data_IF_310805860605
#
_entry.id   IF_310805860605
#
_cell.length_a   1.000
_cell.length_b   1.000
_cell.length_c   1.000
_cell.angle_alpha   90.00
_cell.angle_beta   90.00
_cell.angle_gamma   90.00
#
_symmetry.space_group_name_H-M   'P 1'
#
loop_
_entity.id
_entity.type
_entity.pdbx_description
1 polymer ?
#
# COMPACT_ATOMS: atom_id res chain seq x y z
N UNK A 1 -4.19 67.10 51.38
CA UNK A 1 -3.09 66.17 50.65
C UNK A 1 -3.59 64.70 50.90
N UNK A 2 -4.87 64.46 51.21
CA UNK A 2 -5.74 63.20 51.31
C UNK A 2 -6.00 62.48 50.24
N UNK A 3 -6.25 63.20 48.40
CA UNK A 3 -6.03 62.89 47.57
C UNK A 3 -5.52 62.55 46.60
N UNK A 4 -4.13 62.64 47.14
CA UNK A 4 -2.64 62.37 46.41
C UNK A 4 -2.83 60.67 46.84
N UNK A 5 -2.93 60.17 48.11
CA UNK A 5 -3.06 58.98 48.47
C UNK A 5 -3.89 58.38 47.57
N UNK A 6 -5.04 58.45 48.18
CA UNK A 6 -6.07 57.66 46.73
C UNK A 6 -5.65 57.58 45.93
N UNK A 7 -5.20 58.66 44.42
CA UNK A 7 -5.16 58.22 43.50
C UNK A 7 -3.53 57.82 43.17
N UNK A 8 -2.66 57.54 44.40
CA UNK A 8 -1.61 56.61 44.18
C UNK A 8 -1.87 54.97 44.82
N UNK A 9 -3.24 54.42 45.85
CA UNK A 9 -3.62 53.31 45.79
C UNK A 9 -4.43 52.92 44.43
N UNK A 10 -5.35 53.84 43.53
CA UNK A 10 -5.81 53.11 42.41
C UNK A 10 -4.93 52.82 41.28
N UNK A 11 -3.67 53.52 41.34
CA UNK A 11 -2.67 53.37 40.36
C UNK A 11 -2.28 51.95 40.64
N UNK A 12 -1.77 51.62 42.28
CA UNK A 12 -1.11 50.16 41.90
C UNK A 12 -2.10 48.91 41.94
N UNK A 13 -3.45 49.35 41.98
CA UNK A 13 -4.40 48.33 42.48
C UNK A 13 -4.57 47.89 40.64
N UNK A 14 -4.91 49.15 39.80
CA UNK A 14 -4.89 48.62 37.90
C UNK A 14 -3.02 48.30 37.30
N UNK A 15 -2.07 48.79 38.30
CA UNK A 15 -1.02 47.83 37.82
C UNK A 15 -0.82 46.20 38.28
N UNK A 16 -1.27 45.59 39.41
CA UNK A 16 -1.71 44.85 39.68
C UNK A 16 -2.62 43.88 39.09
N UNK A 17 -3.80 44.39 38.79
CA UNK A 17 -4.70 44.03 37.89
C UNK A 17 -4.43 43.73 36.38
N UNK A 18 -3.44 44.39 35.91
CA UNK A 18 -2.58 44.41 34.40
C UNK A 18 -1.70 43.12 34.41
N UNK A 19 -1.13 42.96 35.36
CA UNK A 19 0.01 41.78 35.85
C UNK A 19 -0.58 40.99 35.87
N UNK A 20 -1.95 40.54 36.78
CA UNK A 20 -2.72 39.43 36.89
C UNK A 20 -3.26 39.13 35.57
N UNK A 21 -3.48 39.98 34.67
CA UNK A 21 -3.90 39.56 32.86
C UNK A 21 -3.16 39.01 32.39
N UNK A 22 -1.94 39.51 32.44
CA UNK A 22 -0.22 38.97 31.99
C UNK A 22 0.06 37.61 32.14
N UNK A 23 -0.09 37.18 33.52
CA UNK A 23 0.05 36.15 34.04
C UNK A 23 -0.96 35.21 33.56
N UNK A 24 -2.00 35.53 33.56
CA UNK A 24 -3.29 34.28 33.04
C UNK A 24 -3.19 34.21 31.62
N UNK A 25 -3.24 35.54 31.12
CA UNK A 25 -2.51 35.22 28.97
C UNK A 25 -1.70 34.35 29.04
N UNK A 26 -0.47 34.67 29.82
CA UNK A 26 0.53 33.85 29.56
C UNK A 26 0.15 32.46 30.01
N UNK A 27 0.00 31.92 30.84
CA UNK A 27 -0.87 30.61 31.21
C UNK A 27 -1.40 29.83 30.43
N UNK A 28 -2.87 31.00 29.51
CA UNK A 28 -3.48 30.27 29.34
C UNK A 28 -3.05 29.66 27.60
N UNK A 29 -2.16 30.42 27.24
CA UNK A 29 -1.51 30.48 25.78
C UNK A 29 -0.31 29.26 25.67
N UNK A 30 0.63 28.80 26.95
CA UNK A 30 0.80 27.62 27.71
C UNK A 30 0.09 26.52 27.32
N UNK A 31 -1.29 26.68 27.86
CA UNK A 31 -1.82 25.60 27.83
C UNK A 31 -2.31 25.02 26.65
N UNK A 32 -3.06 26.56 25.98
CA UNK A 32 -3.22 26.00 24.50
C UNK A 32 -2.42 25.57 23.61
N UNK A 33 -1.20 25.70 23.47
CA UNK A 33 0.03 25.59 22.70
C UNK A 33 -0.32 23.92 23.35
N UNK A 34 -0.15 23.61 24.83
CA UNK A 34 0.15 21.85 25.01
C UNK A 34 -0.85 21.30 24.88
N UNK A 35 -2.19 21.29 24.38
CA UNK A 35 -3.58 20.76 24.08
C UNK A 35 -3.13 21.31 22.74
N UNK A 36 -3.01 21.93 21.78
CA UNK A 36 -2.31 21.91 20.02
C UNK A 36 -1.82 21.00 20.49
N UNK A 37 -0.50 20.73 20.65
CA UNK A 37 0.20 19.55 20.32
C UNK A 37 -0.18 18.29 21.05
N UNK A 38 -0.73 18.05 21.56
CA UNK A 38 -1.59 16.71 21.99
C UNK A 38 -2.69 16.03 20.77
N UNK A 39 -3.26 17.38 20.61
CA UNK A 39 -4.28 16.90 18.88
C UNK A 39 -3.25 16.41 17.98
N UNK A 40 -2.43 17.28 17.84
CA UNK A 40 -1.45 17.03 16.73
C UNK A 40 -0.96 15.58 16.68
N UNK A 41 -0.67 15.45 18.45
CA UNK A 41 0.35 13.81 18.62
C UNK A 41 -1.05 12.73 17.94
N UNK A 42 -2.42 13.16 18.84
CA UNK A 42 -3.23 12.01 18.28
C UNK A 42 -4.08 12.13 16.92
N UNK A 43 -3.40 12.89 15.95
CA UNK A 43 -3.80 13.37 14.59
C UNK A 43 -2.86 12.56 13.55
N UNK A 44 -1.72 12.59 14.39
CA UNK A 44 -0.55 11.96 13.12
C UNK A 44 -0.53 10.44 14.46
N UNK A 45 -0.82 10.16 14.85
CA UNK A 45 -1.53 8.63 15.32
C UNK A 45 -2.51 8.00 14.63
N UNK A 46 -3.78 8.84 14.40
CA UNK A 46 -4.73 8.28 13.61
C UNK A 46 -4.15 8.30 12.30
N UNK A 47 -3.44 9.32 12.07
CA UNK A 47 -2.92 9.05 10.66
C UNK A 47 -2.10 7.45 10.25
N UNK A 48 -1.20 7.60 10.61
CA UNK A 48 -0.55 5.77 11.32
C UNK A 48 -1.28 4.94 10.91
N UNK A 49 -2.68 4.97 11.89
CA UNK A 49 -3.34 4.18 12.33
C UNK A 49 -3.92 3.82 10.70
N UNK A 50 -4.31 4.71 10.16
CA UNK A 50 -5.56 4.50 8.53
C UNK A 50 -3.99 3.94 7.46
N UNK A 51 -3.23 4.87 7.90
CA UNK A 51 -1.86 4.13 6.76
C UNK A 51 -1.70 2.52 6.72
N UNK A 52 -1.95 2.07 8.22
CA UNK A 52 -1.50 0.60 8.44
C UNK A 52 -3.01 -0.21 8.40
N UNK A 53 -4.24 0.29 8.33
CA UNK A 53 -4.99 0.06 7.72
C UNK A 53 -5.41 -0.20 6.65
N UNK A 54 -4.69 0.73 5.67
CA UNK A 54 -5.12 1.31 4.10
C UNK A 54 -3.96 -0.22 3.81
N UNK A 55 -3.25 -0.36 3.84
CA UNK A 55 -1.95 -1.48 3.88
C UNK A 55 -2.48 -2.51 4.00
N UNK A 56 -3.35 -3.26 5.37
CA UNK A 56 -3.73 -4.61 5.90
C UNK A 56 -4.75 -4.95 5.04
N UNK A 57 -5.74 -3.70 3.91
CA UNK A 57 -6.81 -3.73 3.19
C UNK A 57 -6.14 -4.24 1.51
N UNK A 58 -5.53 -3.38 1.16
CA UNK A 58 -4.83 -4.03 0.15
C UNK A 58 -4.29 -5.13 0.13
N UNK A 59 -3.24 -5.87 1.63
CA UNK A 59 -3.10 -6.98 1.42
C UNK A 59 -4.22 -8.08 1.30
N UNK A 60 -5.33 -7.97 2.00
CA UNK A 60 -6.47 -8.47 2.05
C UNK A 60 -6.69 -8.55 0.60
N UNK A 61 -6.72 -7.53 -0.36
CA UNK A 61 -7.30 -7.73 -1.54
C UNK A 61 -6.42 -8.16 -2.84
N UNK A 62 -4.86 -7.96 -2.45
CA UNK A 62 -4.12 -9.23 -3.50
C UNK A 62 -4.52 -10.85 -3.10
N UNK A 63 -4.46 -10.99 -1.67
CA UNK A 63 -4.67 -12.32 -1.67
C UNK A 63 -5.74 -13.00 -2.17
N UNK A 64 -6.93 -12.01 -1.82
CA UNK A 64 -8.61 -12.71 -2.50
C UNK A 64 -8.71 -12.73 -4.11
N UNK A 65 -7.73 -11.55 -4.71
CA UNK A 65 -7.17 -11.55 -6.50
C UNK A 65 -7.00 -13.15 -6.46
N UNK A 66 -5.45 -13.21 -5.62
CA UNK A 66 -4.46 -14.58 -5.88
C UNK A 66 -5.55 -15.50 -5.73
N UNK A 67 -6.22 -16.20 -4.68
CA UNK A 67 -7.30 -17.12 -4.42
C UNK A 67 -8.20 -17.23 -5.75
N UNK A 68 -8.63 -15.91 -6.22
CA UNK A 68 -9.39 -16.35 -7.82
C UNK A 68 -9.07 -16.73 -8.88
N UNK A 69 -7.92 -16.01 -8.86
CA UNK A 69 -7.07 -16.34 -9.89
C UNK A 69 -6.40 -18.36 -10.05
N UNK A 70 -6.41 -18.57 -8.77
CA UNK A 70 -6.02 -19.96 -8.31
C UNK A 70 -7.17 -20.40 -8.83
N UNK A 71 -8.46 -20.27 -8.23
CA UNK A 71 -9.53 -21.26 -8.71
C UNK A 71 -9.91 -20.72 -10.04
N UNK A 72 -10.03 -20.41 -10.86
CA UNK A 72 -10.18 -20.10 -12.24
C UNK A 72 -9.40 -20.89 -13.15
N UNK A 73 -7.79 -20.61 -12.93
CA UNK A 73 -6.64 -21.72 -13.24
C UNK A 73 -7.08 -23.68 -13.11
N UNK A 74 -7.68 -23.47 -12.14
CA UNK A 74 -8.13 -25.14 -11.41
C UNK A 74 -9.41 -25.54 -12.54
N UNK A 75 -10.10 -24.18 -12.43
CA UNK A 75 -11.41 -24.97 -13.43
C UNK A 75 -11.12 -25.50 -14.91
N UNK A 76 -9.71 -24.04 -15.35
CA UNK A 76 -9.41 -24.24 -16.85
C UNK A 76 -8.90 -25.06 -16.61
N UNK A 77 -7.41 -26.17 -15.81
CA UNK A 77 -7.56 -27.20 -15.44
C UNK A 77 -8.41 -28.57 -15.91
N UNK A 78 -9.22 -28.18 -15.18
CA UNK A 78 -10.67 -29.28 -15.04
C UNK A 78 -11.38 -29.32 -16.51
N UNK A 79 -11.40 -28.36 -17.40
CA UNK A 79 -12.33 -27.95 -18.74
C UNK A 79 -11.09 -28.44 -19.31
N UNK A 80 -9.85 -28.72 -19.37
CA UNK A 80 -8.56 -29.31 -20.19
C UNK A 80 -8.97 -30.89 -20.17
N UNK A 81 -9.15 -30.88 -19.02
CA UNK A 81 -9.21 -32.90 -18.75
C UNK A 81 -10.46 -32.98 -19.34
N UNK A 82 -11.62 -32.67 -19.33
CA UNK A 82 -12.85 -33.42 -19.82
C UNK A 82 -13.52 -33.17 -21.18
N UNK A 83 -13.65 -34.33 -21.54
CA UNK A 83 -13.86 -34.69 -22.77
C UNK A 83 -15.37 -33.94 -23.08
N UNK A 84 -15.23 -32.99 -24.03
CA UNK A 84 -16.74 -32.57 -24.57
C UNK A 84 -17.53 -33.10 -25.23
N UNK A 85 -17.13 -34.18 -25.87
CA UNK A 85 -17.84 -35.48 -26.72
C UNK A 85 -18.85 -36.05 -25.29
N UNK A 86 -18.68 -35.71 -24.03
CA UNK A 86 -19.56 -36.61 -23.03
C UNK A 86 -20.63 -35.44 -22.21
N UNK A 87 -20.43 -33.95 -23.05
CA UNK A 87 -21.33 -33.32 -22.40
C UNK A 87 -22.77 -33.26 -23.88
N UNK A 88 -24.25 -32.99 -22.79
CA UNK A 88 -24.57 -33.51 -23.75
C UNK A 88 -25.47 -31.81 -24.58
N UNK A 89 -24.78 -31.20 -24.24
CA UNK A 89 -25.18 -30.05 -24.72
C UNK A 89 -23.59 -29.23 -24.86
N UNK A 90 -24.15 -27.91 -25.28
CA UNK A 90 -22.67 -26.66 -25.05
C UNK A 90 -22.24 -25.91 -24.11
N UNK A 91 -22.64 -26.77 -22.77
CA UNK A 91 -22.62 -26.26 -21.63
C UNK A 91 -20.95 -26.32 -21.28
N UNK A 92 -19.85 -27.14 -22.20
CA UNK A 92 -18.74 -26.66 -22.14
C UNK A 92 -17.87 -25.16 -22.69
N UNK A 93 -18.76 -25.26 -23.40
CA UNK A 93 -17.90 -23.93 -24.42
C UNK A 93 -18.63 -22.47 -23.91
N UNK A 94 -19.62 -22.68 -22.93
CA UNK A 94 -20.02 -21.73 -22.16
C UNK A 94 -18.61 -21.79 -20.58
N UNK A 95 -18.50 -22.93 -20.55
CA UNK A 95 -17.83 -22.90 -19.35
C UNK A 95 -16.59 -22.36 -19.16
N UNK A 96 -16.03 -22.40 -20.45
CA UNK A 96 -14.87 -22.56 -21.09
C UNK A 96 -14.88 -20.98 -21.45
N UNK A 97 -15.71 -20.37 -22.04
CA UNK A 97 -15.78 -18.77 -22.41
C UNK A 97 -16.03 -18.02 -20.70
N UNK A 98 -16.44 -18.75 -19.94
CA UNK A 98 -16.75 -17.81 -18.57
C UNK A 98 -15.19 -17.92 -17.55
N UNK A 99 -14.58 -18.84 -18.34
CA UNK A 99 -13.13 -19.58 -16.99
C UNK A 99 -12.53 -18.58 -18.17
N UNK A 100 -12.55 -18.24 -19.33
CA UNK A 100 -11.88 -17.66 -20.39
C UNK A 100 -11.95 -16.07 -19.77
N UNK A 101 -13.10 -15.41 -19.61
CA UNK A 101 -13.59 -14.09 -19.35
C UNK A 101 -13.15 -13.59 -17.94
N UNK A 102 -13.28 -14.85 -17.05
CA UNK A 102 -12.54 -14.58 -15.91
C UNK A 102 -11.20 -14.69 -15.69
N UNK A 103 -10.20 -15.01 -16.48
CA UNK A 103 -8.88 -15.21 -16.26
C UNK A 103 -8.63 -13.60 -16.53
N UNK A 104 -9.14 -13.27 -17.82
CA UNK A 104 -9.29 -11.81 -18.08
C UNK A 104 -9.68 -10.77 -17.38
N UNK A 105 -10.77 -10.74 -16.44
CA UNK A 105 -10.76 -10.29 -15.60
C UNK A 105 -10.21 -9.56 -14.29
N UNK A 106 -9.24 -11.08 -14.08
CA UNK A 106 -8.34 -11.07 -13.32
C UNK A 106 -7.06 -10.40 -13.66
N UNK A 107 -6.74 -10.15 -15.35
CA UNK A 107 -5.58 -9.81 -15.54
C UNK A 107 -5.93 -8.14 -15.39
N UNK A 108 -7.08 -7.86 -15.94
CA UNK A 108 -7.20 -6.57 -15.70
C UNK A 108 -7.49 -5.78 -13.95
N UNK A 109 -8.17 -6.83 -13.48
CA UNK A 109 -7.55 -6.54 -12.34
C UNK A 109 -6.37 -6.32 -11.48
N UNK A 110 -5.88 -6.99 -11.57
CA UNK A 110 -4.27 -6.67 -11.45
C UNK A 110 -3.95 -5.44 -11.90
N UNK A 111 -3.96 -4.60 -12.99
CA UNK A 111 -3.64 -3.40 -13.82
C UNK A 111 -3.95 -2.42 -12.39
N UNK A 112 -4.62 -2.57 -11.88
CA UNK A 112 -5.12 -1.48 -10.41
C UNK A 112 -4.89 -2.20 -9.17
N UNK A 113 -4.52 -3.49 -8.64
CA UNK A 113 -3.52 -3.81 -7.57
C UNK A 113 -2.17 -3.52 -7.78
N UNK A 114 -1.26 -3.35 -9.14
CA UNK A 114 -0.15 -3.28 -9.03
C UNK A 114 0.40 -2.13 -10.32
N UNK A 115 -0.01 -1.24 -10.07
CA UNK A 115 0.00 0.12 -11.23
C UNK A 115 1.57 0.27 -11.71
N UNK A 116 2.34 -0.13 -10.76
CA UNK A 116 4.02 0.32 -10.80
C UNK A 116 5.03 -1.25 -12.08
N UNK A 117 4.19 -2.45 -11.70
CA UNK A 117 4.32 -3.45 -12.47
C UNK A 117 4.22 -3.98 -13.43
N UNK A 118 3.11 -3.00 -14.64
CA UNK A 118 2.46 -3.31 -15.85
C UNK A 118 3.41 -2.65 -16.73
N UNK A 119 4.49 -2.52 -16.56
CA UNK A 119 5.82 -2.50 -17.42
C UNK A 119 6.21 -3.78 -17.89
N UNK A 120 6.49 -4.71 -18.95
CA UNK A 120 6.81 -6.18 -18.97
C UNK A 120 8.43 -5.69 -19.18
N UNK A 121 9.08 -6.33 -18.56
CA UNK A 121 10.70 -5.99 -18.47
C UNK A 121 11.49 -6.75 -19.35
N UNK A 122 10.72 -6.66 -20.35
CA UNK A 122 11.44 -7.73 -21.34
C UNK A 122 11.20 -7.48 -22.48
N UNK A 123 11.91 -7.01 -23.90
CA UNK A 123 11.88 -6.97 -25.03
C UNK A 123 12.12 -8.46 -25.77
N UNK A 124 11.01 -9.65 -25.24
CA UNK A 124 11.31 -10.71 -25.59
C UNK A 124 10.63 -10.75 -26.56
N UNK A 125 10.98 -10.47 -28.55
CA UNK A 125 10.31 -10.90 -29.65
C UNK A 125 9.94 -11.91 -29.48
N UNK A 126 10.52 -13.21 -28.72
CA UNK A 126 10.13 -14.69 -29.27
C UNK A 126 9.04 -15.03 -28.20
N UNK A 127 8.32 -15.48 -28.66
CA UNK A 127 6.51 -15.98 -27.98
C UNK A 127 6.65 -17.56 -27.67
N UNK A 128 8.07 -18.35 -27.75
CA UNK A 128 7.90 -19.50 -27.43
C UNK A 128 8.21 -19.65 -26.17
N UNK A 129 7.31 -20.76 -25.60
CA UNK A 129 6.78 -21.05 -23.73
C UNK A 129 7.74 -22.08 -23.58
N UNK A 130 9.49 -21.55 -23.11
CA UNK A 130 10.56 -22.16 -22.57
C UNK A 130 10.25 -22.22 -21.62
N UNK A 131 10.11 -23.45 -21.28
CA UNK A 131 9.23 -24.46 -19.84
C UNK A 131 10.63 -24.47 -18.29
N UNK A 132 12.10 -23.74 -18.90
CA UNK A 132 13.14 -23.23 -18.00
C UNK A 132 12.93 -22.07 -17.18
N UNK A 133 12.33 -20.87 -18.64
CA UNK A 133 12.09 -19.72 -18.16
C UNK A 133 11.31 -19.60 -16.70
N UNK A 134 11.15 -18.34 -16.05
CA UNK A 134 10.27 -18.11 -14.64
C UNK A 134 9.59 -17.26 -15.44
N UNK A 135 8.25 -17.25 -14.98
CA UNK A 135 7.50 -16.44 -15.80
C UNK A 135 7.04 -15.43 -14.67
N UNK A 136 6.62 -14.24 -14.86
CA UNK A 136 6.22 -13.38 -13.80
C UNK A 136 4.76 -13.64 -13.19
N UNK A 137 4.00 -13.35 -12.09
CA UNK A 137 2.82 -14.35 -11.86
C UNK A 137 1.72 -13.58 -13.02
N UNK A 138 1.77 -12.49 -13.27
CA UNK A 138 1.12 -12.44 -14.78
C UNK A 138 0.77 -12.41 -16.23
N UNK A 139 2.34 -13.03 -16.53
CA UNK A 139 2.78 -14.08 -17.53
C UNK A 139 1.47 -15.67 -17.61
N UNK A 140 2.27 -15.71 -16.23
CA UNK A 140 1.37 -17.51 -15.71
C UNK A 140 -0.03 -16.90 -15.79
N UNK A 141 -0.79 -15.86 -15.88
CA UNK A 141 -2.29 -16.00 -16.07
C UNK A 141 -2.21 -16.06 -17.14
N UNK A 142 -1.62 -15.00 -18.54
CA UNK A 142 -1.36 -14.80 -19.82
C UNK A 142 -1.71 -16.32 -20.28
N UNK A 143 -0.71 -16.96 -20.38
CA UNK A 143 0.04 -17.96 -20.62
C UNK A 143 -1.73 -19.34 -20.60
N UNK A 144 -1.95 -19.33 -18.96
CA UNK A 144 -3.13 -20.01 -18.79
C UNK A 144 -3.95 -19.46 -19.73
N UNK A 145 -4.75 -18.84 -19.62
CA UNK A 145 -5.58 -17.83 -20.81
C UNK A 145 -5.39 -18.43 -22.26
N UNK A 146 -4.06 -18.50 -22.83
CA UNK A 146 -3.86 -18.98 -23.98
C UNK A 146 -4.05 -20.54 -24.01
N UNK A 147 -3.17 -21.38 -23.09
CA UNK A 147 -3.45 -22.83 -23.18
C UNK A 147 -5.01 -23.16 -23.43
N UNK A 148 -5.84 -22.59 -22.49
CA UNK A 148 -7.48 -22.96 -22.38
C UNK A 148 -8.04 -22.39 -23.72
N UNK A 149 -7.47 -21.22 -24.29
CA UNK A 149 -8.20 -20.82 -25.80
C UNK A 149 -7.92 -21.47 -26.54
N UNK A 150 -6.57 -22.21 -27.41
CA UNK A 150 -5.94 -23.11 -27.70
C UNK A 150 -6.25 -24.13 -27.78
N UNK A 151 -6.80 -24.94 -26.51
CA UNK A 151 -7.41 -25.97 -26.33
C UNK A 151 -7.92 -26.99 -27.49
N UNK A 152 -7.48 -27.83 -28.24
CA UNK A 152 -8.23 -28.61 -29.13
C UNK A 152 -8.86 -29.84 -28.23
N UNK A 153 -10.40 -29.06 -28.26
CA UNK A 153 -11.39 -29.91 -27.66
C UNK A 153 -11.43 -31.52 -28.21
N UNK A 154 -11.02 -32.16 -29.35
CA UNK A 154 -10.86 -33.35 -29.70
C UNK A 154 -9.80 -34.45 -29.87
N UNK A 155 -8.96 -33.45 -29.68
CA UNK A 155 -7.61 -34.41 -29.40
C UNK A 155 -7.07 -34.59 -28.07
N UNK A 156 -7.32 -36.01 -27.60
CA UNK A 156 -6.68 -36.32 -26.17
C UNK A 156 -5.41 -35.70 -25.88
N UNK A 157 -4.71 -36.28 -26.70
CA UNK A 157 -3.05 -36.11 -26.26
C UNK A 157 -2.55 -34.77 -26.33
N UNK A 158 -3.21 -33.80 -26.72
CA UNK A 158 -3.26 -32.34 -26.89
C UNK A 158 -4.28 -31.78 -25.08
N UNK A 159 -5.13 -32.43 -24.93
CA UNK A 159 -5.55 -31.74 -24.12
C UNK A 159 -4.54 -32.52 -22.64
N UNK A 160 -4.14 -33.43 -22.50
CA UNK A 160 -3.18 -33.90 -21.59
C UNK A 160 -1.57 -33.39 -21.51
N UNK A 161 -1.58 -32.50 -22.54
CA UNK A 161 -0.54 -31.41 -22.78
C UNK A 161 -0.50 -30.50 -21.78
N UNK A 162 -2.23 -29.88 -22.12
CA UNK A 162 -2.64 -28.86 -21.69
C UNK A 162 -2.69 -28.90 -20.30
N UNK A 163 -3.50 -29.71 -19.90
CA UNK A 163 -3.79 -29.90 -18.30
C UNK A 163 -2.22 -30.34 -17.71
N UNK A 164 -0.66 -30.50 -17.97
CA UNK A 164 -0.18 -30.24 -17.72
C UNK A 164 0.73 -29.19 -17.70
N UNK A 165 0.50 -28.78 -18.59
CA UNK A 165 0.51 -27.14 -18.49
C UNK A 165 0.27 -26.60 -17.43
N UNK A 166 -1.12 -26.31 -17.97
CA UNK A 166 -2.08 -25.50 -16.31
C UNK A 166 -1.42 -25.99 -15.26
N UNK A 167 -1.80 -27.33 -14.52
CA UNK A 167 -0.47 -27.21 -13.56
C UNK A 167 0.45 -26.82 -13.58
N UNK A 168 1.83 -26.83 -14.14
CA UNK A 168 3.08 -26.10 -14.05
C UNK A 168 2.60 -24.48 -13.95
N UNK A 169 1.79 -23.42 -14.67
CA UNK A 169 1.62 -21.98 -14.43
C UNK A 169 0.98 -22.12 -13.51
N UNK A 170 -0.32 -22.75 -12.68
CA UNK A 170 -0.59 -22.49 -11.73
C UNK A 170 0.16 -22.63 -10.26
N UNK A 171 1.36 -23.67 -10.29
CA UNK A 171 2.20 -23.74 -9.46
C UNK A 171 3.36 -22.44 -9.98
N UNK A 172 3.62 -22.32 -10.88
CA UNK A 172 4.33 -21.16 -10.81
C UNK A 172 3.38 -19.26 -10.49
N UNK A 173 2.50 -19.36 -10.48
CA UNK A 173 1.62 -17.99 -10.34
C UNK A 173 1.87 -18.45 -8.60
N UNK A 174 1.69 -19.38 -7.63
CA UNK A 174 1.20 -19.69 -6.50
C UNK A 174 2.51 -19.20 -5.69
N UNK A 175 4.04 -19.43 -6.62
CA UNK A 175 4.87 -19.32 -5.94
C UNK A 175 5.44 -17.99 -6.28
N UNK A 176 5.00 -17.28 -7.26
CA UNK A 176 5.57 -16.06 -7.30
C UNK A 176 4.35 -14.94 -6.20
N UNK A 177 2.89 -15.54 -6.17
CA UNK A 177 2.58 -14.88 -5.43
C UNK A 177 2.72 -14.68 -3.91
N UNK A 178 3.25 -16.04 -3.49
CA UNK A 178 4.16 -16.63 -1.65
C UNK A 178 5.32 -15.24 -2.08
N UNK A 179 5.89 -15.34 -2.52
CA UNK A 179 7.10 -14.06 -3.24
C UNK A 179 6.63 -13.06 -2.79
N UNK A 180 5.71 -12.32 -3.62
CA UNK A 180 4.92 -11.05 -3.16
C UNK A 180 4.21 -10.94 -2.12
N UNK A 181 3.88 -11.71 -1.24
CA UNK A 181 2.83 -11.60 -0.63
C UNK A 181 3.27 -12.47 0.70
N UNK A 182 5.20 -12.62 1.02
CA UNK A 182 5.62 -12.99 2.24
C UNK A 182 5.76 -12.37 3.50
N UNK A 183 4.78 -12.49 4.66
CA UNK A 183 5.19 -11.41 5.70
C UNK A 183 6.53 -10.84 6.03
N UNK A 184 7.53 -11.89 6.19
CA UNK A 184 9.00 -12.08 6.23
C UNK A 184 9.78 -10.69 5.61
N UNK A 185 9.34 -11.06 4.30
CA UNK A 185 10.32 -10.17 3.24
C UNK A 185 9.75 -8.50 3.28
N UNK A 186 8.72 -8.69 3.96
CA UNK A 186 7.97 -7.17 4.25
C UNK A 186 7.77 -6.76 5.71
N UNK A 187 8.34 -7.56 6.15
CA UNK A 187 8.45 -7.15 7.75
C UNK A 187 9.95 -6.53 8.21
N UNK A 188 10.75 -6.88 6.95
CA UNK A 188 12.22 -5.77 6.85
C UNK A 188 12.09 -4.42 6.15
N UNK A 189 10.70 -4.37 5.19
CA UNK A 189 11.02 -3.41 4.54
C UNK A 189 9.92 -2.10 5.07
N UNK A 190 8.54 -2.80 5.90
CA UNK A 190 8.44 -2.40 7.07
C UNK A 190 9.14 -1.43 8.60
N UNK A 191 9.99 -2.45 8.90
CA UNK A 191 11.25 -2.12 9.79
C UNK A 191 11.64 -0.96 9.17
N UNK A 192 12.13 -1.09 7.86
CA UNK A 192 12.84 0.07 7.20
C UNK A 192 12.33 1.63 7.35
N UNK A 193 11.01 1.00 6.26
CA UNK A 193 10.31 2.45 6.56
C UNK A 193 10.07 2.68 8.05
N UNK A 194 9.41 1.89 9.01
CA UNK A 194 9.55 2.76 10.27
C UNK A 194 10.70 3.53 10.72
N UNK A 195 11.75 2.67 10.67
CA UNK A 195 13.45 3.25 10.72
C UNK A 195 13.55 4.85 10.06
N UNK A 196 12.96 5.00 9.11
CA UNK A 196 13.47 5.75 7.97
C UNK A 196 12.81 7.29 8.63
N UNK A 197 11.13 6.61 8.97
CA UNK A 197 10.72 7.86 9.78
C UNK A 197 11.07 7.81 10.59
N UNK A 198 11.75 7.40 11.95
CA UNK A 198 12.39 7.82 12.97
C UNK A 198 13.90 8.37 12.65
N UNK A 199 14.68 8.05 11.88
CA UNK A 199 15.37 8.79 11.52
C UNK A 199 14.93 10.41 10.92
N UNK A 200 14.37 10.72 9.81
CA UNK A 200 13.39 11.69 9.32
C UNK A 200 13.03 13.04 10.88
N UNK A 201 12.12 12.07 11.81
CA UNK A 201 11.75 12.65 12.93
C UNK A 201 13.22 13.45 13.67
N UNK A 202 14.31 12.17 13.80
CA UNK A 202 15.06 13.12 15.20
C UNK A 202 15.84 14.32 14.31
N UNK A 203 16.00 13.91 12.51
CA UNK A 203 16.83 15.11 11.64
C UNK A 203 16.02 16.40 12.37
N UNK A 204 14.66 16.16 12.14
CA UNK A 204 13.92 17.51 12.22
C UNK A 204 13.79 18.08 13.73
N UNK A 205 14.23 17.57 14.25
CA UNK A 205 14.53 17.81 15.89
C UNK A 205 15.97 18.17 15.86
N UNK A 206 17.01 18.02 15.43
CA UNK A 206 17.97 18.32 15.68
C UNK A 206 18.13 20.11 14.94
N UNK A 207 17.71 19.92 13.63
CA UNK A 207 17.50 20.92 12.73
C UNK A 207 17.18 22.17 13.38
N UNK A 208 16.07 22.36 14.28
CA UNK A 208 15.00 23.05 15.08
C UNK A 208 15.80 23.42 16.55
N UNK A 209 16.18 21.98 17.11
CA UNK A 209 17.27 22.90 17.97
C UNK A 209 18.32 23.61 17.68
N UNK A 210 18.99 24.01 16.47
CA UNK A 210 20.41 24.55 16.01
C UNK A 210 19.89 25.66 15.41
N UNK A 211 19.14 26.00 15.22
CA UNK A 211 18.00 27.57 14.86
C UNK A 211 17.75 28.10 16.09
N UNK A 212 17.70 27.76 17.35
CA UNK A 212 17.35 28.29 18.73
C UNK A 212 18.52 28.51 19.20
N UNK A 213 19.92 28.28 18.72
CA UNK A 213 21.02 28.61 19.48
C UNK A 213 22.23 29.32 18.74
N UNK A 214 21.31 30.37 17.57
CA UNK A 214 21.49 31.63 17.15
C UNK A 214 21.00 32.86 17.88
N UNK A 215 21.08 33.20 19.00
CA UNK A 215 20.99 34.21 19.57
C UNK A 215 21.88 35.72 18.41
N UNK A 216 21.04 36.75 17.52
CA UNK A 216 21.43 37.61 16.90
C UNK A 216 22.49 38.39 17.19
N UNK A 217 23.72 38.56 16.68
CA UNK A 217 24.44 39.22 16.73
C UNK A 217 23.87 40.34 15.95
N UNK A 218 24.23 41.74 17.09
CA UNK A 218 23.92 42.65 16.62
C UNK A 218 24.22 43.51 15.66
N UNK A 219 23.92 44.06 14.68
CA UNK A 219 24.33 44.48 13.68
C UNK A 219 25.28 45.78 14.23
N UNK A 220 26.48 45.66 13.10
CA UNK A 220 27.75 46.15 13.04
C UNK A 220 27.35 47.78 12.48
N UNK A 221 27.55 48.74 13.49
CA UNK A 221 27.51 50.25 13.04
C UNK A 221 27.93 50.50 12.01
N UNK A 222 27.60 50.68 11.03
CA UNK A 222 28.64 51.80 9.68
C UNK A 222 29.48 52.90 10.13
N UNK A 223 30.64 52.96 9.39
CA UNK A 223 31.70 54.73 9.75
C UNK A 223 31.26 55.37 9.05
#
# INVERSE_FOLDING_TARGET
>A
MDGIHVSFYAMIVSLMAMFIQLVFGLLNHQRAQKETERQIAETKKQEKLHALQAEETYKHEVREWGRGVVQAMALAQQLCKIDPAKFVTSDYDLQRAETVASLRGYLDRAKWLFPNLAMPSHDDTGRDFDQKRRLSALEAILHAYHVLDKVKANDEEHRQRCVGNMRNLRRQFVREMRKAVDPHVRGDDIERLMAEIEQQAEEEKLTKSTDETNPSTPPADPP
#
